data_IF_326016081000
#
_entry.id   IF_326016081000
#
_cell.length_a   1.000
_cell.length_b   1.000
_cell.length_c   1.000
_cell.angle_alpha   90.00
_cell.angle_beta   90.00
_cell.angle_gamma   90.00
#
_symmetry.space_group_name_H-M   'P 1'
#
loop_
_entity.id
_entity.type
_entity.pdbx_description
1 polymer ?
#
# COMPACT_ATOMS: atom_id res chain seq x y z
N UNK A 1 1.86 12.92 0.02
CA UNK A 1 2.63 12.90 -1.38
C UNK A 1 2.31 11.92 -2.29
N UNK A 2 2.49 11.35 -2.79
CA UNK A 2 2.41 10.47 -4.15
C UNK A 2 3.93 10.06 -4.60
N UNK A 3 3.97 8.61 -5.09
CA UNK A 3 5.23 7.94 -5.53
C UNK A 3 4.71 7.77 -7.33
N UNK A 4 5.43 7.59 -8.11
CA UNK A 4 5.44 7.07 -9.41
C UNK A 4 6.20 6.10 -9.95
N UNK A 5 6.07 4.87 -10.30
CA UNK A 5 6.59 4.05 -10.56
C UNK A 5 6.33 3.37 -12.20
N UNK A 6 7.34 2.97 -13.22
CA UNK A 6 7.06 2.62 -14.46
C UNK A 6 6.89 1.31 -14.32
N UNK A 7 6.23 0.61 -14.18
CA UNK A 7 5.77 -0.79 -14.16
C UNK A 7 5.80 -1.32 -15.69
N UNK A 8 6.07 -0.80 -16.66
CA UNK A 8 5.39 -1.33 -17.90
C UNK A 8 6.23 -2.72 -18.73
N UNK A 9 7.34 -3.29 -18.21
CA UNK A 9 7.63 -3.93 -18.39
C UNK A 9 7.30 -5.35 -17.33
N UNK A 10 6.81 -5.20 -16.48
CA UNK A 10 5.79 -5.72 -15.14
C UNK A 10 4.60 -6.46 -15.75
N UNK A 11 4.00 -5.62 -16.64
CA UNK A 11 2.53 -5.75 -17.09
C UNK A 11 2.43 -7.06 -17.97
N UNK A 12 1.53 -7.67 -17.90
CA UNK A 12 1.29 -8.93 -19.10
C UNK A 12 -0.78 -9.14 -18.49
N UNK A 13 -1.41 -9.96 -19.39
CA UNK A 13 -2.48 -10.13 -19.71
C UNK A 13 -2.94 -11.13 -18.06
N UNK A 14 -3.71 -10.80 -17.36
CA UNK A 14 -3.89 -11.48 -15.94
C UNK A 14 -2.68 -10.96 -14.60
N UNK A 15 -2.25 -9.67 -15.03
CA UNK A 15 -1.25 -9.47 -13.63
C UNK A 15 -2.17 -8.90 -12.98
N UNK A 16 -1.93 -9.01 -11.52
CA UNK A 16 -2.32 -8.93 -10.33
C UNK A 16 -1.37 -7.74 -9.52
N UNK A 17 -2.43 -6.62 -9.48
CA UNK A 17 -1.48 -5.51 -8.19
C UNK A 17 -1.91 -6.03 -7.03
N UNK A 18 -0.89 -6.29 -6.10
CA UNK A 18 -0.95 -6.08 -4.69
C UNK A 18 -0.14 -5.32 -4.05
N UNK A 19 -0.73 -5.13 -2.80
CA UNK A 19 -0.19 -4.07 -1.55
C UNK A 19 0.00 -4.37 -0.39
N UNK A 20 1.04 -4.38 0.19
CA UNK A 20 1.26 -4.53 2.18
C UNK A 20 0.85 -2.73 2.10
N UNK A 21 0.08 -3.23 3.70
CA UNK A 21 0.35 -1.68 4.09
C UNK A 21 0.20 -1.72 5.40
N UNK A 22 1.47 -0.71 6.27
CA UNK A 22 1.87 -0.66 7.31
C UNK A 22 1.38 0.08 8.60
N UNK A 23 1.58 0.13 9.14
CA UNK A 23 1.20 1.36 10.30
C UNK A 23 2.21 2.45 10.04
N UNK A 24 3.56 2.68 9.85
CA UNK A 24 4.89 3.62 9.49
C UNK A 24 4.52 4.29 11.04
N UNK A 25 4.59 5.75 10.41
CA UNK A 25 4.60 6.64 11.22
C UNK A 25 2.95 7.25 12.26
N UNK A 26 1.96 7.08 10.91
CA UNK A 26 0.64 7.67 10.81
C UNK A 26 -0.33 6.79 11.72
N UNK A 27 0.01 5.10 11.66
CA UNK A 27 -1.19 4.48 12.53
C UNK A 27 0.29 3.71 14.11
N UNK A 28 1.24 3.39 13.12
CA UNK A 28 2.51 2.21 14.18
C UNK A 28 2.75 3.66 15.41
N UNK A 29 3.64 3.33 16.14
CA UNK A 29 4.59 4.16 17.05
C UNK A 29 5.35 5.34 16.46
N UNK A 30 5.27 6.10 16.94
CA UNK A 30 5.38 7.74 16.64
C UNK A 30 6.69 7.95 17.95
N UNK A 31 7.82 8.36 17.63
CA UNK A 31 8.46 8.90 18.27
C UNK A 31 9.26 7.84 19.28
N UNK A 32 10.09 8.59 20.46
CA UNK A 32 10.06 7.31 21.43
C UNK A 32 8.95 7.16 22.99
N UNK A 33 7.99 7.95 22.75
CA UNK A 33 7.18 7.57 23.64
C UNK A 33 6.10 6.46 23.55
N UNK A 34 6.24 5.71 22.49
CA UNK A 34 5.74 5.02 21.71
C UNK A 34 4.03 5.40 21.58
N UNK A 35 3.70 6.37 21.29
CA UNK A 35 2.10 6.89 21.18
C UNK A 35 2.09 6.17 19.87
N UNK A 36 1.03 5.25 19.53
CA UNK A 36 0.40 5.67 18.13
C UNK A 36 -0.83 5.92 18.15
N UNK A 37 -1.05 6.33 16.62
CA UNK A 37 -2.58 6.85 16.15
C UNK A 37 -2.37 8.22 16.52
N UNK A 38 -1.61 8.60 16.21
CA UNK A 38 -1.31 10.30 16.46
C UNK A 38 -1.67 11.11 15.28
N UNK A 39 -1.44 10.33 14.06
CA UNK A 39 -2.04 11.13 12.81
C UNK A 39 -3.48 10.00 12.45
N UNK A 40 -3.04 8.78 12.39
CA UNK A 40 -4.12 8.45 11.67
C UNK A 40 -5.02 7.41 12.88
N UNK A 41 -6.08 6.56 12.80
CA UNK A 41 -6.90 5.50 13.40
C UNK A 41 -6.38 4.52 12.58
N UNK A 42 -6.13 4.31 11.47
CA UNK A 42 -6.79 3.48 10.67
C UNK A 42 -5.26 3.83 9.04
N UNK A 43 -4.96 2.06 8.81
CA UNK A 43 -4.26 2.37 7.14
C UNK A 43 -5.66 2.32 6.36
N UNK A 44 -4.64 3.40 5.25
CA UNK A 44 -5.53 3.28 3.65
C UNK A 44 -4.59 3.34 2.82
N UNK A 45 -5.04 2.91 1.18
CA UNK A 45 -4.20 2.75 0.26
C UNK A 45 -4.77 3.69 -0.66
N UNK A 46 -4.78 4.45 -1.56
CA UNK A 46 -4.47 5.22 -2.83
C UNK A 46 -3.97 4.77 -4.14
N UNK A 47 -4.25 3.96 -4.96
CA UNK A 47 -3.07 3.77 -6.05
C UNK A 47 -4.38 3.92 -7.24
N UNK A 48 -3.32 4.20 -8.43
CA UNK A 48 -3.84 3.71 -9.50
C UNK A 48 -2.79 3.62 -10.40
N UNK A 49 -3.15 2.84 -11.34
CA UNK A 49 -2.51 2.18 -12.91
C UNK A 49 -2.97 3.05 -14.08
N UNK A 50 -1.95 3.97 -14.14
CA UNK A 50 -2.22 4.31 -15.47
C UNK A 50 -1.56 3.46 -17.05
N UNK A 51 -2.55 3.05 -17.94
CA UNK A 51 -1.70 2.24 -19.03
C UNK A 51 -2.15 3.17 -20.17
N UNK A 52 -1.00 3.62 -21.13
CA UNK A 52 -0.94 3.68 -22.43
C UNK A 52 -0.56 2.51 -23.52
N UNK A 53 -2.06 2.00 -24.33
CA UNK A 53 -1.64 1.45 -25.32
C UNK A 53 -0.89 1.97 -26.94
N UNK A 54 -0.39 1.03 -27.48
CA UNK A 54 0.39 1.29 -28.69
C UNK A 54 -0.53 2.19 -29.85
N UNK A 55 -1.73 2.03 -29.49
CA UNK A 55 -3.01 2.70 -30.48
C UNK A 55 -2.84 4.01 -29.93
N UNK A 56 -2.17 4.62 -28.45
CA UNK A 56 -3.22 5.91 -28.04
C UNK A 56 -4.30 6.04 -27.18
N UNK A 57 -4.73 4.71 -27.03
CA UNK A 57 -5.45 4.55 -26.07
C UNK A 57 -5.02 4.51 -24.56
N UNK A 58 -5.82 5.40 -23.39
CA UNK A 58 -5.41 4.94 -22.40
C UNK A 58 -6.42 4.64 -21.00
N UNK A 59 -6.14 3.94 -20.52
CA UNK A 59 -6.86 3.34 -19.06
C UNK A 59 -6.33 3.53 -17.60
N UNK A 60 -7.66 3.86 -16.92
CA UNK A 60 -7.22 4.12 -15.73
C UNK A 60 -7.26 3.16 -14.49
N UNK A 61 -7.09 2.51 -13.99
CA UNK A 61 -7.21 1.22 -12.76
C UNK A 61 -6.93 1.78 -11.18
N UNK A 62 -8.06 2.10 -10.94
CA UNK A 62 -7.76 2.80 -9.57
C UNK A 62 -8.33 1.78 -8.54
N UNK A 63 -7.79 2.15 -7.11
CA UNK A 63 -8.46 1.08 -5.56
C UNK A 63 -9.89 2.06 -5.51
N UNK A 64 -10.54 0.84 -5.48
CA UNK A 64 -12.27 0.94 -5.20
C UNK A 64 -12.82 -0.49 -4.04
N UNK A 65 -14.04 -0.21 -4.39
CA UNK A 65 -14.79 -1.66 -4.03
C UNK A 65 -14.18 -2.53 -4.21
N UNK A 66 -13.83 -2.91 -5.36
CA UNK A 66 -13.44 -3.97 -6.20
C UNK A 66 -12.53 -4.88 -5.79
N UNK A 67 -11.73 -4.06 -4.88
CA UNK A 67 -10.08 -4.38 -4.35
C UNK A 67 -10.47 -5.58 -3.33
N UNK A 68 -9.79 -6.84 -2.93
CA UNK A 68 -9.73 -7.18 -1.75
C UNK A 68 -8.76 -6.95 -0.96
N UNK A 69 -9.16 -7.01 0.81
CA UNK A 69 -8.52 -6.97 1.99
C UNK A 69 -8.57 -7.86 2.49
N UNK A 70 -7.22 -8.14 3.30
CA UNK A 70 -7.32 -9.08 4.40
C UNK A 70 -5.94 -8.94 5.88
N UNK A 71 -6.40 -8.59 6.68
CA UNK A 71 -5.84 -8.73 7.84
C UNK A 71 -4.97 -10.00 8.61
N UNK A 72 -5.14 -10.80 7.61
CA UNK A 72 -4.33 -12.69 7.52
C UNK A 72 -3.34 -12.67 7.35
N UNK A 73 -2.65 -11.62 6.58
CA UNK A 73 -1.22 -11.51 6.07
C UNK A 73 -0.42 -12.07 7.17
N UNK A 74 0.96 -12.61 6.72
CA UNK A 74 2.22 -12.99 7.24
C UNK A 74 3.04 -11.94 8.28
N UNK A 75 3.02 -10.55 7.30
CA UNK A 75 3.24 -9.53 8.61
C UNK A 75 2.32 -9.16 9.49
N UNK A 76 2.51 -9.42 10.39
CA UNK A 76 1.75 -9.16 12.24
C UNK A 76 1.34 -7.80 12.17
N UNK A 77 2.90 -7.28 11.91
CA UNK A 77 3.17 -5.51 12.94
C UNK A 77 4.47 -5.55 12.04
N UNK A 78 4.43 -3.85 11.47
CA UNK A 78 5.66 -3.09 10.91
C UNK A 78 5.61 -1.77 11.30
N UNK A 79 6.46 -1.02 11.68
CA UNK A 79 6.50 0.47 11.75
C UNK A 79 8.20 1.02 11.51
N UNK A 80 8.57 1.71 12.15
CA UNK A 80 9.55 2.59 12.15
C UNK A 80 10.87 2.61 13.43
N UNK A 81 9.80 2.48 14.32
CA UNK A 81 10.21 2.29 15.48
C UNK A 81 10.54 0.96 16.48
N UNK A 82 9.67 0.17 16.36
CA UNK A 82 9.06 -1.48 17.08
C UNK A 82 9.71 -2.37 15.71
N UNK A 83 10.04 -1.92 14.60
CA UNK A 83 10.88 -2.94 13.43
C UNK A 83 9.27 -3.86 12.89
N UNK A 84 9.86 -5.31 12.65
CA UNK A 84 8.32 -6.08 11.70
C UNK A 84 8.59 -7.44 13.07
N UNK A 85 7.06 -7.52 12.85
CA UNK A 85 6.41 -9.45 13.21
C UNK A 85 6.48 -9.96 11.83
N UNK A 86 6.78 -11.08 11.63
CA UNK A 86 6.29 -11.50 10.34
C UNK A 86 6.53 -13.33 10.53
N UNK A 87 5.03 -13.72 10.44
CA UNK A 87 5.06 -15.50 10.55
C UNK A 87 5.08 -15.74 9.72
N UNK A 88 5.95 -16.72 9.03
CA UNK A 88 6.29 -17.44 7.79
C UNK A 88 5.21 -18.82 7.89
N UNK A 89 4.40 -18.71 8.73
CA UNK A 89 3.38 -20.10 8.93
C UNK A 89 2.29 -19.78 8.57
N UNK A 90 2.11 -18.31 8.15
CA UNK A 90 1.09 -17.77 7.23
C UNK A 90 1.15 -17.90 6.14
N UNK A 91 0.01 -18.81 5.37
CA UNK A 91 0.01 -18.73 3.79
C UNK A 91 -1.39 -17.32 3.28
N UNK A 92 -1.43 -16.85 2.55
CA UNK A 92 -2.22 -15.69 2.16
C UNK A 92 -3.58 -16.62 1.64
N UNK A 93 -3.41 -17.75 0.81
CA UNK A 93 -3.88 -18.69 -0.05
C UNK A 93 -5.43 -18.84 0.87
N UNK A 94 -5.01 -19.19 2.12
CA UNK A 94 -6.17 -19.84 3.50
C UNK A 94 -6.34 -18.26 4.22
N UNK A 95 -5.96 -17.06 3.83
CA UNK A 95 -6.69 -15.70 4.46
C UNK A 95 -8.35 -15.73 4.25
N UNK A 96 -9.08 -15.06 5.41
CA UNK A 96 -10.26 -14.62 4.84
C UNK A 96 -10.11 -12.91 4.16
N UNK A 97 -10.66 -13.24 2.95
CA UNK A 97 -10.47 -12.11 2.18
C UNK A 97 -11.68 -11.06 1.94
N UNK A 98 -12.01 -10.09 2.07
CA UNK A 98 -13.05 -9.09 2.08
C UNK A 98 -13.18 -8.18 0.77
N UNK A 99 -14.22 -6.85 0.56
CA UNK A 99 -13.94 -6.31 -0.02
C UNK A 99 -13.86 -5.09 0.60
N UNK A 100 -13.03 -3.98 -0.16
CA UNK A 100 -12.63 -2.60 0.62
C UNK A 100 -13.32 -2.43 0.70
N UNK A 101 -13.38 -1.18 1.79
CA UNK A 101 -13.84 0.15 2.10
C UNK A 101 -13.77 1.42 1.60
N UNK A 102 -14.28 2.09 1.09
CA UNK A 102 -14.00 3.34 0.47
C UNK A 102 -14.25 4.01 2.00
N UNK A 103 -12.85 5.06 2.17
CA UNK A 103 -13.05 6.01 2.95
C UNK A 103 -13.46 7.60 2.84
N UNK A 104 -14.22 7.70 3.64
CA UNK A 104 -14.87 9.54 3.40
C UNK A 104 -13.88 10.59 4.70
N UNK A 105 -12.91 10.56 3.32
CA UNK A 105 -12.28 11.96 4.21
C UNK A 105 -13.07 12.84 4.45
N UNK A 106 -13.30 13.75 5.66
CA UNK A 106 -13.61 15.00 6.05
C UNK A 106 -13.31 16.23 5.59
N UNK A 107 -12.02 16.04 5.13
CA UNK A 107 -11.26 17.48 4.52
C UNK A 107 -10.43 16.32 3.20
N UNK A 108 -10.68 16.83 1.90
CA UNK A 108 -10.31 16.58 0.45
C UNK A 108 -8.75 17.00 0.27
N UNK A 109 -7.97 15.58 0.44
CA UNK A 109 -6.24 15.92 0.57
C UNK A 109 -6.12 16.68 -0.75
N UNK A 110 -5.28 17.57 -0.86
CA UNK A 110 -4.65 17.87 -1.77
C UNK A 110 -3.17 16.94 -2.07
N UNK A 111 -3.03 15.82 -3.38
CA UNK A 111 -1.81 15.24 -3.76
C UNK A 111 -0.72 15.77 -4.36
N UNK A 112 0.47 16.13 -3.92
CA UNK A 112 1.75 16.61 -4.04
C UNK A 112 2.32 15.28 -4.39
N UNK A 113 3.18 15.19 -5.47
CA UNK A 113 3.93 14.31 -6.19
C UNK A 113 5.30 14.70 -4.70
N UNK A 114 5.95 13.01 -4.14
CA UNK A 114 7.31 12.80 -3.43
C UNK A 114 8.23 13.75 -4.44
N UNK A 115 9.22 14.46 -3.78
CA UNK A 115 10.10 14.82 -3.98
C UNK A 115 11.65 14.43 -3.29
N UNK A 116 11.32 13.61 -2.61
CA UNK A 116 12.63 12.20 -2.12
C UNK A 116 12.97 11.27 -3.54
N UNK A 117 14.23 10.56 -2.93
CA UNK A 117 14.94 9.75 -3.89
C UNK A 117 13.56 8.60 -3.77
N UNK A 118 13.85 7.81 -4.75
CA UNK A 118 13.42 6.57 -5.20
C UNK A 118 13.79 5.16 -4.08
N UNK A 119 12.83 5.22 -2.83
CA UNK A 119 13.39 3.96 -2.34
C UNK A 119 13.93 2.76 -3.14
N UNK A 120 15.23 2.28 -3.16
CA UNK A 120 15.28 1.28 -3.82
C UNK A 120 15.59 -0.24 -3.09
N UNK A 121 15.49 -0.96 -3.57
CA UNK A 121 15.54 -2.96 -2.91
C UNK A 121 17.30 -2.70 -3.06
N UNK A 122 18.11 -3.08 -1.74
CA UNK A 122 19.52 -3.13 -2.03
C UNK A 122 19.58 -4.48 -2.34
N UNK A 123 20.76 -4.99 -2.83
CA UNK A 123 21.44 -6.66 -3.05
C UNK A 123 20.38 -7.76 -1.72
N UNK A 124 19.79 -8.51 -1.35
CA UNK A 124 19.62 -9.57 -1.07
C UNK A 124 20.95 -10.27 -0.77
N UNK A 125 21.90 -10.45 0.45
CA UNK A 125 22.47 -11.46 0.93
C UNK A 125 22.57 -13.08 0.83
#
# INVERSE_FOLDING_TARGET
>A
MYQTYDVTDMLHSGSCITATVAGGWAVGSFVFTRVNRVTADRQALLAELRITYRDGRTEVIGTDESWQVTEDGPVRMADFYDGETYDATISLDKANWRSAVQERLRVKPKLMADYGADVKEHETF
#
